data_IF_055701098411
#
_entry.id   IF_055701098411
#
_cell.length_a   1.000
_cell.length_b   1.000
_cell.length_c   1.000
_cell.angle_alpha   90.00
_cell.angle_beta   90.00
_cell.angle_gamma   90.00
#
_symmetry.space_group_name_H-M   'P 1'
#
loop_
_entity.id
_entity.type
_entity.pdbx_description
1 polymer ?
#
# COMPACT_ATOMS: atom_id res chain seq x y z
N UNK A 1 -3.05 39.53 18.27
CA UNK A 1 -1.42 38.74 18.92
C UNK A 1 -1.78 37.19 18.77
N UNK A 2 -2.23 36.40 18.43
CA UNK A 2 -2.20 35.15 17.86
C UNK A 2 -2.36 35.02 16.92
N UNK A 3 -1.66 35.31 15.73
CA UNK A 3 -1.48 35.21 14.27
C UNK A 3 -0.14 34.84 13.71
N UNK A 4 1.03 34.64 15.07
CA UNK A 4 2.21 34.42 14.46
C UNK A 4 2.75 33.06 15.06
N UNK A 5 1.96 32.09 15.09
CA UNK A 5 2.62 31.15 16.00
C UNK A 5 2.71 29.79 14.87
N UNK A 6 1.95 29.56 14.42
CA UNK A 6 1.45 28.26 13.54
C UNK A 6 1.51 28.04 12.20
N UNK A 7 1.86 28.99 11.21
CA UNK A 7 1.82 28.51 9.66
C UNK A 7 3.05 28.36 9.47
N UNK A 8 4.20 28.72 10.11
CA UNK A 8 5.32 28.52 9.81
C UNK A 8 6.23 27.94 10.06
N UNK A 9 6.09 27.15 11.46
CA UNK A 9 6.30 26.09 12.46
C UNK A 9 6.07 24.47 12.17
N UNK A 10 4.45 24.70 11.36
CA UNK A 10 3.85 23.23 10.41
C UNK A 10 5.04 23.14 9.38
N UNK A 11 5.41 24.14 8.52
CA UNK A 11 6.37 23.36 7.27
C UNK A 11 7.56 23.05 7.82
N UNK A 12 8.55 23.75 8.80
CA UNK A 12 9.75 22.93 9.99
C UNK A 12 9.79 22.04 9.84
N UNK A 13 8.38 21.36 10.17
CA UNK A 13 8.54 20.33 11.19
C UNK A 13 7.70 19.06 10.01
N UNK A 14 7.01 19.51 8.75
CA UNK A 14 7.20 19.02 7.71
C UNK A 14 8.42 18.28 6.60
N UNK A 15 9.41 19.08 6.97
CA UNK A 15 10.50 19.36 6.52
C UNK A 15 11.61 18.36 7.22
N UNK A 16 11.15 18.51 8.24
CA UNK A 16 12.06 17.45 9.21
C UNK A 16 11.88 15.75 9.08
N UNK A 17 10.28 16.01 9.08
CA UNK A 17 10.20 14.77 8.81
C UNK A 17 10.17 14.03 7.48
N UNK A 18 10.26 14.96 6.44
CA UNK A 18 10.70 14.74 5.04
C UNK A 18 12.20 14.33 5.30
N UNK A 19 13.05 14.60 5.45
CA UNK A 19 14.85 14.49 6.12
C UNK A 19 14.50 13.21 6.62
N UNK A 20 13.65 13.37 7.61
CA UNK A 20 13.97 11.69 8.22
C UNK A 20 13.19 10.62 7.62
N UNK A 21 12.29 10.60 7.45
CA UNK A 21 11.30 9.27 6.35
C UNK A 21 11.33 9.38 4.79
N UNK A 22 11.60 10.60 4.07
CA UNK A 22 12.08 11.17 2.87
C UNK A 22 10.16 10.86 2.30
N UNK A 23 10.47 11.54 0.90
CA UNK A 23 9.71 11.74 0.00
C UNK A 23 8.19 10.91 -0.27
N UNK A 24 9.34 9.64 -0.66
CA UNK A 24 8.64 8.67 -1.37
C UNK A 24 7.18 7.59 -0.05
N UNK A 25 7.88 8.19 1.35
CA UNK A 25 7.21 7.12 2.71
C UNK A 25 6.10 7.64 3.49
N UNK A 26 6.20 9.59 3.51
CA UNK A 26 5.06 9.75 3.49
C UNK A 26 3.46 9.19 3.07
N UNK A 27 3.50 9.59 1.64
CA UNK A 27 2.43 9.24 1.39
C UNK A 27 2.07 8.07 1.03
N UNK A 28 2.50 7.27 1.41
CA UNK A 28 2.65 5.46 1.97
C UNK A 28 2.12 5.07 3.36
N UNK A 29 2.17 6.07 3.95
CA UNK A 29 2.03 5.93 5.46
C UNK A 29 0.61 6.61 5.57
N UNK A 30 0.51 7.67 4.94
CA UNK A 30 -0.62 8.37 4.73
C UNK A 30 -1.83 7.68 4.49
N UNK A 31 -1.49 6.68 3.46
CA UNK A 31 -1.85 5.89 2.72
C UNK A 31 -2.89 4.86 3.44
N UNK A 32 -1.20 3.65 4.58
CA UNK A 32 -2.31 3.01 5.20
C UNK A 32 -2.98 3.68 6.30
N UNK A 33 -2.82 4.86 7.32
CA UNK A 33 -3.80 5.39 8.21
C UNK A 33 -4.59 5.49 8.51
N UNK A 34 -5.03 6.23 6.64
CA UNK A 34 -6.44 6.49 6.30
C UNK A 34 -6.98 5.38 6.08
N UNK A 35 -6.39 4.63 5.41
CA UNK A 35 -6.83 3.01 5.17
C UNK A 35 -7.71 2.36 6.53
N UNK A 36 -7.18 2.44 7.45
CA UNK A 36 -7.45 2.04 9.12
C UNK A 36 -8.46 3.21 9.50
N UNK A 37 -8.29 4.29 9.42
CA UNK A 37 -9.56 5.49 9.71
C UNK A 37 -10.63 5.27 9.35
N UNK A 38 -10.42 4.74 7.69
CA UNK A 38 -11.72 4.69 7.08
C UNK A 38 -12.85 3.69 7.26
N UNK A 39 -12.06 2.54 7.90
CA UNK A 39 -12.83 1.24 8.20
C UNK A 39 -13.22 1.69 10.03
N UNK A 40 -12.58 2.00 10.52
CA UNK A 40 -12.99 2.66 11.73
C UNK A 40 -13.99 3.80 11.73
N UNK A 41 -14.31 4.53 11.18
CA UNK A 41 -15.19 5.56 10.60
C UNK A 41 -16.48 4.81 10.33
N UNK A 42 -16.37 4.04 9.28
CA UNK A 42 -17.55 3.76 8.77
C UNK A 42 -18.02 2.27 9.70
N UNK A 43 -17.16 1.61 10.93
CA UNK A 43 -17.92 0.58 11.73
C UNK A 43 -18.59 1.80 12.96
N UNK A 44 -17.62 2.95 13.43
CA UNK A 44 -18.84 3.65 14.24
C UNK A 44 -19.56 4.95 13.71
N UNK A 45 -19.55 4.77 12.41
CA UNK A 45 -20.65 5.88 12.06
C UNK A 45 -21.81 4.97 10.80
N UNK A 46 -22.70 4.43 11.40
CA UNK A 46 -23.46 3.65 10.93
C UNK A 46 -24.07 4.38 9.23
N UNK A 47 -23.95 6.02 8.95
CA UNK A 47 -25.01 6.18 7.98
C UNK A 47 -23.40 7.45 7.60
N UNK A 48 -22.37 7.09 7.46
CA UNK A 48 -21.75 7.81 6.50
C UNK A 48 -21.62 7.42 4.83
N UNK A 49 -22.05 7.98 3.83
CA UNK A 49 -21.59 7.59 2.86
C UNK A 49 -20.04 7.63 2.13
N UNK A 50 -19.65 7.15 1.32
CA UNK A 50 -18.45 6.36 1.29
C UNK A 50 -17.62 7.88 0.27
N UNK A 51 -16.83 8.71 1.48
CA UNK A 51 -16.14 9.65 0.78
C UNK A 51 -14.60 9.03 0.92
N UNK A 52 -14.73 8.80 -0.72
CA UNK A 52 -13.95 8.27 -1.78
C UNK A 52 -12.32 9.27 -2.22
N UNK A 53 -11.32 9.60 -1.94
CA UNK A 53 -10.30 10.37 -2.59
C UNK A 53 -9.33 9.09 -2.76
N UNK A 54 -9.90 8.30 -3.67
CA UNK A 54 -8.88 8.04 -4.38
C UNK A 54 -8.32 8.83 -5.24
N UNK A 55 -6.86 9.35 -5.03
CA UNK A 55 -6.31 9.81 -5.62
C UNK A 55 -5.09 9.60 -5.87
N UNK A 56 -4.03 9.44 -7.14
CA UNK A 56 -2.31 8.64 -7.30
C UNK A 56 -2.34 7.94 -6.99
N UNK A 57 -2.68 7.25 -8.32
CA UNK A 57 -1.91 5.89 -8.99
C UNK A 57 -0.51 6.78 -9.65
N UNK A 58 0.84 6.68 -9.24
CA UNK A 58 1.33 7.07 -10.31
C UNK A 58 2.14 5.50 -10.45
N UNK A 59 1.14 4.81 -11.48
CA UNK A 59 1.78 3.86 -12.84
C UNK A 59 2.99 4.72 -13.80
N UNK A 60 4.25 4.34 -13.52
CA UNK A 60 5.18 4.05 -14.31
C UNK A 60 6.26 2.91 -14.63
N UNK A 61 5.03 1.76 -15.52
CA UNK A 61 6.23 0.87 -16.15
C UNK A 61 5.40 -0.75 -16.21
N UNK A 62 4.77 -0.89 -17.58
CA UNK A 62 4.76 -1.74 -18.25
C UNK A 62 5.05 -1.98 -19.52
N UNK A 63 5.99 -2.48 -20.26
CA UNK A 63 5.84 -4.16 -19.85
C UNK A 63 7.36 -5.14 -20.36
N UNK A 64 7.38 -6.21 -19.25
CA UNK A 64 8.06 -7.01 -19.58
C UNK A 64 7.40 -8.42 -19.18
N UNK A 65 6.62 -9.09 -19.92
CA UNK A 65 6.68 -10.36 -19.90
C UNK A 65 7.30 -10.91 -21.15
N UNK A 66 8.73 -12.50 -20.98
CA UNK A 66 8.09 -13.30 -21.21
C UNK A 66 7.84 -14.61 -19.98
N UNK A 67 7.24 -14.97 -19.49
CA UNK A 67 7.03 -16.37 -18.98
C UNK A 67 8.34 -16.82 -18.24
N UNK A 68 8.54 -17.87 -17.45
CA UNK A 68 7.54 -19.26 -17.14
C UNK A 68 6.35 -19.31 -16.03
N UNK A 69 5.48 -18.99 -16.01
CA UNK A 69 4.04 -19.89 -15.47
C UNK A 69 4.44 -21.67 -15.79
N UNK A 70 5.12 -22.18 -15.54
CA UNK A 70 5.57 -23.81 -15.29
C UNK A 70 5.94 -24.34 -14.14
N UNK A 71 5.06 -24.66 -13.14
CA UNK A 71 5.47 -25.79 -12.08
C UNK A 71 5.18 -25.77 -10.90
N UNK A 72 4.00 -25.62 -11.05
CA UNK A 72 3.13 -26.05 -9.75
C UNK A 72 1.28 -26.39 -9.70
N UNK A 73 1.28 -27.99 -9.99
CA UNK A 73 0.27 -28.46 -10.40
C UNK A 73 -0.09 -29.19 -11.47
N UNK A 74 0.97 -30.19 -12.03
CA UNK A 74 0.51 -31.58 -12.42
C UNK A 74 0.53 -32.63 -11.26
N UNK A 75 -0.20 -33.30 -10.49
CA UNK A 75 -0.80 -34.46 -11.17
C UNK A 75 0.01 -35.37 -10.95
N UNK A 76 -0.08 -36.20 -9.52
CA UNK A 76 -0.31 -37.59 -9.62
C UNK A 76 -0.50 -38.71 -10.37
N UNK A 77 0.40 -38.92 -11.61
CA UNK A 77 0.60 -39.44 -12.24
C UNK A 77 2.05 -40.36 -12.38
N UNK A 78 2.87 -40.44 -11.45
CA UNK A 78 3.92 -41.06 -11.09
C UNK A 78 3.43 -42.95 -11.18
N UNK A 79 3.13 -42.96 -12.53
CA UNK A 79 3.34 -45.10 -12.31
C UNK A 79 4.52 -44.95 -12.80
N UNK A 80 5.17 -45.76 -11.96
CA UNK A 80 5.64 -47.61 -12.48
C UNK A 80 6.67 -48.02 -11.49
N UNK A 81 6.42 -49.12 -11.01
CA UNK A 81 7.16 -49.69 -10.08
C UNK A 81 8.54 -51.01 -11.06
N UNK A 82 9.36 -51.29 -10.86
CA UNK A 82 9.85 -52.53 -10.81
C UNK A 82 10.79 -53.01 -9.66
N UNK A 83 10.68 -54.17 -9.01
CA UNK A 83 11.96 -54.71 -7.99
C UNK A 83 13.13 -55.12 -9.13
N UNK A 84 13.79 -54.65 -7.78
CA UNK A 84 15.10 -54.65 -7.92
C UNK A 84 15.49 -55.33 -6.52
N UNK A 85 15.67 -56.60 -6.10
CA UNK A 85 16.76 -56.93 -5.17
C UNK A 85 16.28 -58.59 -4.25
#
# INVERSE_FOLDING_TARGET
MLSNLTGWHFLIILVIIMLLFGAPKLPGLARSLGQSMKIFKSEMTPESPPTGTDTVKPNPATPVAPSPTESSLTEARHVEPPAKL
#
